data_IF_296227735769
#
_entry.id   IF_296227735769
#
_cell.length_a   1.000
_cell.length_b   1.000
_cell.length_c   1.000
_cell.angle_alpha   90.00
_cell.angle_beta   90.00
_cell.angle_gamma   90.00
#
_symmetry.space_group_name_H-M   'P 1'
#
loop_
_entity.id
_entity.type
_entity.pdbx_description
1 polymer ?
#
# COMPACT_ATOMS: atom_id res chain seq x y z
N UNK A 1 7.46 6.07 -4.52
CA UNK A 1 6.17 5.50 -3.65
C UNK A 1 6.13 6.26 -2.51
N UNK A 2 5.54 7.07 -2.72
CA UNK A 2 4.97 7.96 -1.33
C UNK A 2 3.68 7.78 -0.68
N UNK A 3 3.50 6.67 0.45
CA UNK A 3 2.54 6.92 0.71
C UNK A 3 1.45 7.94 1.49
N UNK A 4 0.67 9.04 0.99
CA UNK A 4 -0.07 9.57 1.30
C UNK A 4 -0.94 9.41 2.59
N UNK A 5 -0.90 9.70 3.79
CA UNK A 5 -2.03 9.54 4.76
C UNK A 5 -2.92 10.62 4.93
N UNK A 6 -3.97 10.75 4.26
CA UNK A 6 -4.90 11.74 5.33
C UNK A 6 -5.28 11.61 6.37
N UNK A 7 -4.85 12.85 7.35
CA UNK A 7 -4.90 12.99 8.57
C UNK A 7 -6.38 13.46 8.46
N UNK A 8 -7.33 13.87 7.88
CA UNK A 8 -8.00 14.60 8.05
C UNK A 8 -9.82 13.80 7.72
N UNK A 9 -8.85 12.31 7.53
CA UNK A 9 -10.08 11.23 7.35
C UNK A 9 -10.66 10.35 8.48
N UNK A 10 -11.29 10.00 8.91
CA UNK A 10 -11.63 9.00 10.23
C UNK A 10 -11.60 7.63 9.59
N UNK A 11 -11.16 6.99 9.18
CA UNK A 11 -10.98 5.39 8.21
C UNK A 11 -11.18 4.73 9.75
N UNK A 12 -11.89 3.49 9.08
CA UNK A 12 -12.05 2.25 9.59
C UNK A 12 -11.00 1.75 10.21
N UNK A 13 -9.77 1.41 9.61
CA UNK A 13 -8.59 1.02 9.32
C UNK A 13 -7.65 2.04 9.74
N UNK A 14 -6.64 1.64 11.10
CA UNK A 14 -5.41 2.50 11.15
C UNK A 14 -4.14 1.50 10.74
N UNK A 15 -3.38 2.10 10.25
CA UNK A 15 -1.90 1.23 9.80
C UNK A 15 -1.30 1.65 10.94
N UNK A 16 -0.69 0.70 11.32
CA UNK A 16 0.70 0.71 12.29
C UNK A 16 1.83 0.42 11.84
N UNK A 17 2.08 -0.24 10.30
CA UNK A 17 3.80 -0.05 10.13
C UNK A 17 2.98 -0.92 8.86
N UNK A 18 4.69 -0.68 7.92
CA UNK A 18 4.30 -1.16 6.45
C UNK A 18 6.33 -2.05 6.69
N UNK A 19 6.00 -2.98 5.92
CA UNK A 19 7.35 -3.81 5.70
C UNK A 19 7.54 -3.56 4.22
N UNK A 20 8.35 -4.29 3.73
CA UNK A 20 9.11 -3.43 2.41
C UNK A 20 10.07 -4.96 1.72
N UNK A 21 9.32 -6.23 1.20
CA UNK A 21 10.54 -6.79 0.82
C UNK A 21 10.57 -7.71 -0.68
N UNK A 22 11.88 -7.63 -1.27
CA UNK A 22 12.81 -7.72 -0.24
C UNK A 22 13.55 -6.39 -0.44
N UNK A 23 14.41 -6.33 0.90
CA UNK A 23 15.20 -4.51 0.53
C UNK A 23 16.36 -4.56 0.63
N UNK A 24 16.96 -3.97 -0.54
CA UNK A 24 16.48 -3.01 -0.85
C UNK A 24 15.48 -2.99 -2.28
N UNK A 25 15.17 -2.10 -2.69
CA UNK A 25 14.08 -2.88 -3.60
C UNK A 25 14.66 -2.48 -5.22
N UNK A 26 14.86 -3.40 -6.02
CA UNK A 26 15.09 -3.37 -6.98
C UNK A 26 14.22 -3.42 -7.87
N UNK A 27 14.95 -3.03 -9.59
CA UNK A 27 13.83 -2.41 -10.70
C UNK A 27 13.66 -3.63 -11.77
N UNK A 28 12.55 -3.93 -11.96
CA UNK A 28 12.42 -4.82 -12.98
C UNK A 28 11.60 -6.03 -12.01
N UNK A 29 11.91 -6.28 -10.68
CA UNK A 29 11.83 -7.64 -9.82
C UNK A 29 10.92 -7.23 -8.98
N UNK A 30 9.82 -7.79 -8.12
CA UNK A 30 8.37 -8.21 -7.32
C UNK A 30 9.06 -7.90 -5.73
N UNK A 31 8.33 -7.02 -5.82
CA UNK A 31 8.01 -6.29 -4.53
C UNK A 31 6.78 -6.67 -3.84
N UNK A 32 6.88 -7.05 -2.49
CA UNK A 32 5.82 -7.13 -1.35
C UNK A 32 5.83 -5.89 -1.10
N UNK A 33 4.68 -5.69 -0.45
CA UNK A 33 4.19 -4.52 0.52
C UNK A 33 3.49 -4.99 1.46
N UNK A 34 3.66 -5.28 2.53
CA UNK A 34 2.91 -5.36 3.81
C UNK A 34 2.53 -4.85 4.96
N UNK A 35 1.43 -3.99 4.80
CA UNK A 35 0.55 -3.18 5.89
C UNK A 35 0.14 -4.03 6.96
N UNK A 36 0.94 -3.55 8.92
CA UNK A 36 0.55 -4.18 9.45
C UNK A 36 -0.84 -3.06 10.14
N UNK A 37 -2.11 -3.54 10.18
CA UNK A 37 -2.98 -3.00 10.41
C UNK A 37 -4.04 -3.39 11.31
N UNK A 38 -4.90 -2.22 12.10
CA UNK A 38 -6.17 -2.19 12.54
C UNK A 38 -7.19 -2.03 12.77
N UNK A 39 -8.33 -2.70 13.46
CA UNK A 39 -9.47 -2.03 13.24
C UNK A 39 -10.38 -2.13 14.05
N UNK A 40 -11.27 -1.43 14.65
CA UNK A 40 -12.53 -1.51 15.46
C UNK A 40 -13.59 -2.40 15.14
N UNK A 41 -13.86 -2.27 14.06
CA UNK A 41 -15.13 -2.97 13.08
C UNK A 41 -14.66 -4.37 12.56
N UNK A 42 -15.90 -4.81 12.34
CA UNK A 42 -16.10 -6.04 11.30
C UNK A 42 -16.00 -5.81 9.85
N UNK A 43 -15.18 -5.97 9.20
CA UNK A 43 -15.07 -5.62 7.54
C UNK A 43 -15.20 -6.40 6.47
N UNK A 44 -16.65 -6.91 6.36
CA UNK A 44 -16.81 -8.04 5.28
C UNK A 44 -16.47 -7.64 3.81
N UNK A 45 -16.43 -6.26 3.41
CA UNK A 45 -15.77 -5.84 2.03
C UNK A 45 -15.64 -4.35 1.71
N UNK A 46 -14.27 -4.16 1.41
CA UNK A 46 -14.14 -2.89 1.38
C UNK A 46 -12.88 -2.85 -0.30
N UNK A 47 -12.60 -1.60 -0.35
CA UNK A 47 -11.76 -1.46 -1.61
C UNK A 47 -10.59 -1.14 -0.83
N UNK A 48 -9.27 -1.21 -1.71
CA UNK A 48 -7.89 -0.69 -1.53
C UNK A 48 -7.43 -0.43 -2.50
N UNK A 49 -7.39 1.17 -2.11
CA UNK A 49 -6.76 2.21 -3.28
C UNK A 49 -5.51 2.72 -3.70
N UNK A 50 -4.60 1.90 -4.25
CA UNK A 50 -3.13 2.44 -4.08
C UNK A 50 -2.84 3.53 -5.43
N UNK A 51 -2.22 4.72 -5.07
CA UNK A 51 -1.94 5.33 -5.47
C UNK A 51 -0.11 5.90 -5.59
N UNK A 52 0.47 5.86 -6.93
CA UNK A 52 1.63 5.68 -6.36
C UNK A 52 2.17 6.84 -7.31
N UNK A 53 2.40 7.73 -6.86
CA UNK A 53 3.25 9.61 -7.44
C UNK A 53 4.21 9.71 -7.08
N UNK A 54 5.35 10.20 -7.97
CA UNK A 54 6.14 10.61 -8.04
C UNK A 54 6.36 12.03 -8.58
N UNK A 55 7.94 12.38 -7.61
CA UNK A 55 7.86 14.28 -7.51
C UNK A 55 6.88 14.69 -7.67
N UNK A 56 5.33 14.35 -7.04
CA UNK A 56 4.09 15.53 -7.18
C UNK A 56 3.71 15.01 -8.34
N UNK A 57 4.21 14.17 -9.55
CA UNK A 57 3.14 14.04 -10.21
C UNK A 57 2.34 12.74 -10.09
N UNK A 58 1.17 11.82 -10.36
CA UNK A 58 0.31 11.33 -10.27
C UNK A 58 0.95 9.95 -11.41
N UNK A 59 1.48 8.80 -10.63
CA UNK A 59 1.96 8.11 -11.95
C UNK A 59 0.85 7.01 -12.65
N UNK A 60 0.61 6.35 -11.45
CA UNK A 60 -0.29 5.18 -11.38
C UNK A 60 -1.36 4.93 -10.29
N UNK A 61 -2.50 4.57 -10.53
CA UNK A 61 -3.94 4.39 -9.67
C UNK A 61 -3.95 2.28 -10.00
N UNK A 62 -3.81 2.16 -8.90
CA UNK A 62 -5.15 0.63 -8.76
C UNK A 62 -5.73 0.53 -8.00
N UNK A 63 -6.73 -0.27 -8.43
CA UNK A 63 -8.20 -0.42 -6.71
C UNK A 63 -8.37 -1.50 -6.98
N UNK A 64 -8.37 -2.68 -6.23
CA UNK A 64 -8.35 -4.23 -6.04
C UNK A 64 -9.71 -4.44 -4.70
N UNK A 65 -10.21 -5.21 -4.42
CA UNK A 65 -10.99 -5.30 -3.72
C UNK A 65 -10.06 -6.02 -2.50
N UNK A 66 -10.39 -5.82 -1.17
CA UNK A 66 -9.94 -5.31 0.39
C UNK A 66 -9.62 -6.94 0.61
N UNK A 67 -10.69 -7.83 0.60
CA UNK A 67 -10.76 -9.17 0.57
C UNK A 67 -10.21 -10.12 -0.40
N UNK A 68 -9.46 -9.78 -1.84
CA UNK A 68 -8.35 -10.40 -2.12
C UNK A 68 -7.33 -10.54 -1.78
N UNK A 69 -7.11 -9.23 -0.60
CA UNK A 69 -5.61 -9.26 -0.36
C UNK A 69 -5.44 -9.19 1.24
N UNK A 70 -7.00 -10.20 1.67
CA UNK A 70 -6.90 -10.33 3.29
C UNK A 70 -8.44 -11.23 3.01
N UNK A 71 -7.76 -12.06 4.03
CA UNK A 71 -9.13 -13.04 4.54
C UNK A 71 -10.35 -12.28 5.23
N UNK A 72 -11.65 -12.26 4.16
CA UNK A 72 -12.78 -11.93 4.80
C UNK A 72 -13.61 -12.76 5.29
N UNK A 73 -14.71 -12.20 6.47
CA UNK A 73 -14.75 -11.18 6.70
C UNK A 73 -13.43 -10.73 8.08
N UNK A 74 -12.85 -9.65 7.62
CA UNK A 74 -11.43 -9.21 8.68
C UNK A 74 -12.20 -9.06 10.06
N UNK A 75 -11.88 -9.68 11.27
CA UNK A 75 -12.29 -9.54 12.35
C UNK A 75 -11.73 -7.89 13.21
N UNK A 76 -12.62 -7.99 14.31
CA UNK A 76 -11.74 -7.20 15.28
C UNK A 76 -10.37 -7.99 15.89
N UNK A 77 -9.09 -6.55 15.63
CA UNK A 77 -8.23 -6.53 16.22
C UNK A 77 -6.77 -6.51 14.72
N UNK A 78 -6.13 -7.13 14.58
CA UNK A 78 -4.40 -7.03 13.89
C UNK A 78 -4.93 -7.72 12.95
N UNK A 79 -4.55 -7.32 11.69
CA UNK A 79 -4.67 -8.13 10.82
C UNK A 79 -3.23 -7.50 9.60
N UNK A 80 -3.50 -8.00 8.53
CA UNK A 80 -1.81 -7.38 7.33
C UNK A 80 -2.62 -7.61 6.20
N UNK A 81 -2.16 -6.69 5.29
CA UNK A 81 -2.85 -6.55 3.96
C UNK A 81 -0.94 -6.40 3.15
N UNK A 82 -1.16 -7.59 2.30
CA UNK A 82 -0.43 -7.82 1.63
C UNK A 82 -0.48 -7.70 -0.17
N UNK A 83 0.41 -6.69 -0.96
CA UNK A 83 -0.08 -6.57 -1.83
C UNK A 83 1.45 -6.51 -2.49
N UNK A 84 1.64 -7.59 -3.40
CA UNK A 84 2.61 -7.88 -4.61
C UNK A 84 2.69 -7.30 -5.90
N UNK A 85 3.82 -6.36 -6.07
CA UNK A 85 3.88 -5.96 -7.62
C UNK A 85 5.36 -5.68 -8.11
N UNK A 86 5.29 -6.11 -9.67
CA UNK A 86 6.61 -5.88 -10.00
C UNK A 86 7.25 -4.11 -10.79
N UNK A 87 8.02 -4.03 -10.12
CA UNK A 87 8.45 -2.85 -9.88
C UNK A 87 8.99 -2.36 -11.72
N UNK A 88 8.98 -1.24 -11.89
CA UNK A 88 9.26 -0.90 -13.37
C UNK A 88 10.60 -0.81 -13.69
N UNK A 89 11.05 -1.69 -14.72
CA UNK A 89 12.80 -1.67 -14.99
C UNK A 89 13.20 -0.01 -15.28
N UNK A 90 12.75 0.70 -15.61
CA UNK A 90 12.56 1.97 -15.59
C UNK A 90 12.22 3.03 -14.87
N UNK A 91 12.70 3.35 -13.86
CA UNK A 91 11.78 4.42 -12.87
C UNK A 91 13.20 5.91 -13.32
N UNK A 92 12.34 6.69 -13.50
CA UNK A 92 13.40 8.25 -14.27
C UNK A 92 13.81 8.63 -13.34
N UNK A 93 14.85 8.76 -13.73
CA UNK A 93 16.51 9.60 -12.28
C UNK A 93 15.78 10.62 -11.09
N UNK A 94 15.92 10.71 -10.17
CA UNK A 94 15.63 11.53 -9.22
C UNK A 94 16.81 12.76 -9.46
N UNK A 95 16.67 13.75 -10.10
CA UNK A 95 17.89 14.65 -9.85
C UNK A 95 17.59 15.42 -8.43
N UNK A 96 18.21 14.47 -7.71
CA UNK A 96 18.16 15.85 -6.46
C UNK A 96 18.95 16.57 -6.18
N UNK A 97 18.79 17.84 -6.55
CA UNK A 97 18.51 19.19 -6.69
C UNK A 97 18.49 19.79 -5.19
N UNK A 98 19.24 20.06 -4.37
CA UNK A 98 19.21 20.61 -2.99
C UNK A 98 18.80 22.14 -3.01
#
# INVERSE_FOLDING_TARGET
MCLVVDDNAQYQVKVQGVDISPYPIARGEQVTFSLASNTDNVISKGKLVIEVSYFGWHIHSETHDLCDETNCPVAIGDFLVAHSQVMPGYTPPVSILL
#
